data_IF_867213270159
#
_entry.id   IF_867213270159
#
_cell.length_a   1.000
_cell.length_b   1.000
_cell.length_c   1.000
_cell.angle_alpha   90.00
_cell.angle_beta   90.00
_cell.angle_gamma   90.00
#
_symmetry.space_group_name_H-M   'P 1'
#
loop_
_entity.id
_entity.type
_entity.pdbx_description
1 polymer ?
#
# COMPACT_ATOMS: atom_id res chain seq x y z
N UNK A 1 -0.94 -6.32 -35.10
CA UNK A 1 -0.36 -6.98 -33.94
C UNK A 1 0.98 -6.33 -33.36
N UNK A 2 0.01 -6.41 -32.34
CA UNK A 2 0.97 -5.56 -31.36
C UNK A 2 2.21 -5.98 -30.95
N UNK A 3 3.35 -6.34 -31.32
CA UNK A 3 4.06 -7.57 -30.68
C UNK A 3 4.42 -6.92 -29.36
N UNK A 4 4.47 -8.06 -28.19
CA UNK A 4 4.73 -7.68 -27.21
C UNK A 4 6.16 -8.02 -26.33
N UNK A 5 7.08 -7.55 -27.22
CA UNK A 5 8.33 -7.67 -26.72
C UNK A 5 9.28 -6.86 -27.15
N UNK A 6 8.44 -4.81 -27.46
CA UNK A 6 9.34 -3.88 -27.28
C UNK A 6 9.40 -3.36 -26.08
N UNK A 7 10.48 -3.51 -25.34
CA UNK A 7 10.41 -2.11 -23.82
C UNK A 7 10.22 -0.93 -24.68
N UNK A 8 8.43 -0.74 -23.98
CA UNK A 8 8.53 0.76 -24.13
C UNK A 8 9.73 1.26 -23.12
N UNK A 9 10.12 2.43 -23.52
CA UNK A 9 11.08 3.26 -22.91
C UNK A 9 10.52 4.32 -22.35
N UNK A 10 10.00 4.35 -21.48
CA UNK A 10 9.09 5.63 -21.08
C UNK A 10 9.79 6.48 -20.14
N UNK A 11 9.83 7.42 -21.13
CA UNK A 11 10.97 8.10 -20.22
C UNK A 11 10.50 9.57 -18.93
N UNK A 12 11.35 9.91 -18.33
CA UNK A 12 10.95 10.73 -17.05
C UNK A 12 10.09 11.69 -17.53
N UNK A 13 10.55 12.81 -18.57
CA UNK A 13 9.13 13.43 -19.45
C UNK A 13 7.74 12.82 -19.50
N UNK A 14 7.26 11.55 -19.42
CA UNK A 14 6.37 11.16 -20.15
C UNK A 14 5.66 11.07 -18.84
N UNK A 15 6.32 10.75 -17.80
CA UNK A 15 5.99 10.31 -16.16
C UNK A 15 5.34 11.83 -15.96
N UNK A 16 6.00 12.71 -16.07
CA UNK A 16 6.02 14.28 -15.59
C UNK A 16 4.71 15.08 -16.01
N UNK A 17 4.50 14.70 -17.12
CA UNK A 17 3.23 15.09 -18.14
C UNK A 17 2.01 14.13 -17.85
N UNK A 18 2.54 12.73 -17.31
CA UNK A 18 1.15 12.63 -16.89
C UNK A 18 0.87 13.33 -15.44
N UNK A 19 1.53 13.29 -14.75
CA UNK A 19 1.68 14.35 -13.55
C UNK A 19 1.37 15.33 -13.68
N UNK A 20 1.09 15.84 -14.50
CA UNK A 20 0.42 17.37 -14.69
C UNK A 20 -1.12 17.19 -14.99
N UNK A 21 -1.49 15.72 -15.04
CA UNK A 21 -3.00 15.84 -15.31
C UNK A 21 -3.71 16.16 -16.73
N UNK A 22 -3.25 15.39 -17.38
CA UNK A 22 -3.36 15.75 -18.95
C UNK A 22 -4.87 16.16 -19.46
N UNK A 23 -5.72 15.28 -18.50
CA UNK A 23 -7.59 15.64 -18.36
C UNK A 23 -7.98 17.13 -18.25
N UNK A 24 -6.92 17.71 -17.14
CA UNK A 24 -7.78 18.91 -16.89
C UNK A 24 -7.32 20.15 -17.79
N UNK A 25 -8.39 20.86 -17.92
CA UNK A 25 -8.75 22.05 -18.66
C UNK A 25 -7.42 23.28 -17.82
N UNK A 26 -7.51 23.34 -17.10
CA UNK A 26 -6.51 24.51 -15.93
C UNK A 26 -4.80 23.59 -16.18
N UNK A 27 -5.32 22.52 -16.65
CA UNK A 27 -3.44 21.65 -17.24
C UNK A 27 -2.86 21.96 -18.59
N UNK A 28 -4.05 22.15 -19.11
CA UNK A 28 -3.93 23.30 -20.92
C UNK A 28 -3.64 24.27 -20.96
N UNK A 29 -4.27 25.33 -19.55
CA UNK A 29 -3.44 26.60 -19.69
C UNK A 29 -1.94 26.92 -20.62
N UNK A 30 -1.47 28.04 -20.62
CA UNK A 30 -0.05 28.20 -20.63
C UNK A 30 0.87 27.67 -19.77
N UNK A 31 0.34 27.60 -18.37
CA UNK A 31 1.36 26.46 -17.59
C UNK A 31 2.33 25.24 -18.49
N UNK A 32 0.93 24.31 -18.97
CA UNK A 32 1.61 22.76 -19.23
C UNK A 32 1.42 22.87 -20.33
N UNK A 33 1.29 23.91 -21.87
CA UNK A 33 1.54 23.67 -22.92
C UNK A 33 2.89 23.67 -23.29
N UNK A 34 3.52 24.80 -22.27
CA UNK A 34 5.03 24.93 -21.88
C UNK A 34 5.65 24.37 -21.86
N UNK A 35 5.76 23.44 -21.22
CA UNK A 35 6.14 22.36 -20.00
C UNK A 35 6.76 21.00 -20.62
N UNK A 36 5.29 20.82 -21.59
CA UNK A 36 5.34 19.71 -21.75
C UNK A 36 6.66 19.33 -23.03
N UNK A 37 7.11 20.19 -23.67
CA UNK A 37 7.73 19.84 -24.49
C UNK A 37 9.34 20.84 -24.35
N UNK A 38 9.19 21.05 -23.03
CA UNK A 38 11.03 21.44 -22.23
C UNK A 38 11.24 21.77 -21.02
N UNK A 39 10.19 20.87 -20.45
CA UNK A 39 10.60 21.04 -18.56
C UNK A 39 9.57 22.18 -17.75
N UNK A 40 10.01 21.72 -16.71
CA UNK A 40 9.53 22.50 -15.67
C UNK A 40 9.71 24.05 -16.62
N UNK A 41 8.43 25.67 -16.18
CA UNK A 41 8.81 26.44 -16.02
C UNK A 41 9.71 26.77 -15.13
N UNK A 42 10.77 27.52 -15.26
CA UNK A 42 11.20 28.31 -14.64
C UNK A 42 11.45 29.72 -14.97
N UNK A 43 11.40 30.29 -13.70
CA UNK A 43 11.70 31.57 -13.76
C UNK A 43 13.29 32.56 -14.34
N UNK A 44 13.65 31.62 -13.67
CA UNK A 44 15.54 31.33 -13.84
C UNK A 44 16.06 30.03 -14.95
N UNK A 45 17.22 30.52 -15.65
CA UNK A 45 18.01 29.41 -16.07
C UNK A 45 18.63 28.67 -15.56
N UNK A 46 17.95 27.25 -15.79
CA UNK A 46 18.55 26.46 -15.57
C UNK A 46 20.12 26.02 -16.02
N UNK A 47 21.23 26.13 -14.96
CA UNK A 47 22.37 25.30 -15.26
C UNK A 47 22.73 23.93 -15.68
N UNK A 48 21.85 23.18 -14.86
CA UNK A 48 21.94 21.64 -15.26
C UNK A 48 20.85 21.27 -15.58
N UNK A 49 21.20 19.80 -16.30
CA UNK A 49 20.15 19.19 -17.13
C UNK A 49 18.97 18.62 -15.68
N UNK A 50 18.33 18.40 -16.27
CA UNK A 50 17.08 17.65 -15.23
C UNK A 50 17.49 16.54 -14.80
N UNK A 51 16.84 15.82 -13.71
CA UNK A 51 17.43 14.84 -13.54
C UNK A 51 16.12 13.96 -12.81
N UNK A 52 15.62 13.25 -13.05
CA UNK A 52 14.58 11.95 -12.47
C UNK A 52 14.79 12.29 -10.40
N UNK A 53 13.76 12.81 -9.70
CA UNK A 53 13.39 12.36 -8.25
C UNK A 53 12.82 11.33 -7.80
N UNK A 54 13.27 10.51 -7.10
CA UNK A 54 12.65 9.56 -6.79
C UNK A 54 12.05 9.61 -5.28
N UNK A 55 10.86 9.83 -5.11
CA UNK A 55 10.27 10.83 -3.75
C UNK A 55 9.80 9.34 -3.12
N UNK A 56 10.44 8.38 -3.01
CA UNK A 56 9.96 6.73 -2.22
C UNK A 56 8.79 7.44 -1.43
N UNK A 57 8.90 8.11 -0.43
CA UNK A 57 7.70 8.38 0.51
C UNK A 57 6.49 9.91 0.10
N UNK A 58 6.20 9.81 -1.09
CA UNK A 58 5.20 11.13 -1.39
C UNK A 58 4.08 10.19 -2.15
N UNK A 59 3.32 10.75 -2.43
CA UNK A 59 1.98 10.76 -2.69
C UNK A 59 1.54 11.96 -3.76
N UNK A 60 0.95 11.69 -4.80
CA UNK A 60 0.03 12.63 -5.10
C UNK A 60 -1.64 11.96 -5.56
N UNK A 61 -2.38 12.58 -5.64
CA UNK A 61 -3.98 12.72 -5.09
C UNK A 61 -4.70 13.80 -6.01
N UNK A 62 -5.94 13.34 -7.06
CA UNK A 62 -6.90 14.13 -7.66
C UNK A 62 -7.62 14.31 -6.82
N UNK A 63 -8.81 15.09 -7.50
CA UNK A 63 -9.97 15.19 -6.86
C UNK A 63 -11.05 14.37 -6.26
N UNK A 64 -12.21 14.52 -5.40
CA UNK A 64 -13.15 13.60 -5.16
C UNK A 64 -13.75 13.37 -6.27
N UNK A 65 -14.26 11.99 -5.99
CA UNK A 65 -15.56 11.02 -6.47
C UNK A 65 -16.29 11.08 -5.01
N UNK A 66 -17.65 11.72 -6.03
CA UNK A 66 -19.22 11.90 -4.97
C UNK A 66 -19.83 11.01 -5.68
N UNK A 67 -20.27 10.06 -5.61
CA UNK A 67 -21.71 9.21 -6.16
C UNK A 67 -22.92 9.52 -6.20
N UNK A 68 -23.34 10.49 -5.04
CA UNK A 68 -24.43 11.25 -4.42
C UNK A 68 -24.74 12.36 -5.71
N UNK A 69 -23.98 13.42 -5.68
CA UNK A 69 -24.09 14.54 -6.33
C UNK A 69 -23.38 14.08 -7.69
N UNK A 70 -22.78 13.63 -8.62
CA UNK A 70 -22.74 13.05 -9.58
C UNK A 70 -21.06 13.65 -9.78
N UNK A 71 -20.23 14.46 -8.93
CA UNK A 71 -19.49 15.44 -9.13
C UNK A 71 -17.94 13.75 -9.08
N UNK A 72 -17.56 14.29 -10.07
CA UNK A 72 -16.36 13.11 -10.62
C UNK A 72 -15.25 13.82 -11.08
N UNK A 73 -13.79 14.38 -9.59
CA UNK A 73 -12.80 14.50 -9.99
C UNK A 73 -11.42 13.73 -9.90
N UNK A 74 -11.75 12.85 -10.50
CA UNK A 74 -10.89 11.83 -10.36
C UNK A 74 -9.57 11.81 -11.24
N UNK A 75 -9.88 12.85 -12.29
CA UNK A 75 -8.96 13.19 -13.32
C UNK A 75 -8.32 14.69 -13.35
N UNK A 76 -8.61 15.32 -11.97
CA UNK A 76 -8.22 16.70 -12.62
C UNK A 76 -7.13 16.58 -10.93
N UNK A 77 -5.94 17.42 -11.88
CA UNK A 77 -4.54 17.62 -10.92
C UNK A 77 -4.48 18.72 -11.36
N UNK A 78 -5.03 19.56 -9.92
CA UNK A 78 -5.43 20.98 -10.02
C UNK A 78 -3.83 21.73 -9.18
N UNK A 79 -3.02 22.38 -10.04
CA UNK A 79 -1.60 22.90 -9.26
C UNK A 79 -2.19 23.83 -7.96
N UNK A 80 -2.85 24.92 -8.34
CA UNK A 80 -3.53 25.24 -7.40
C UNK A 80 -4.44 25.44 -5.85
N UNK A 81 -4.13 23.76 -5.98
CA UNK A 81 -4.90 23.18 -4.98
C UNK A 81 -3.63 22.07 -4.57
N UNK A 82 -3.72 21.71 -3.15
CA UNK A 82 -2.76 20.83 -2.78
C UNK A 82 -3.30 19.39 -3.56
N UNK A 83 -2.29 18.84 -3.78
CA UNK A 83 -2.32 17.43 -4.67
C UNK A 83 -1.45 16.85 -4.55
N UNK A 84 0.17 16.79 -3.60
CA UNK A 84 0.67 15.97 -3.15
C UNK A 84 0.93 16.20 -1.76
N UNK A 85 1.40 15.12 -0.80
CA UNK A 85 1.55 14.83 0.58
C UNK A 85 2.36 14.19 0.84
N UNK A 86 3.55 14.68 1.28
CA UNK A 86 4.85 13.64 1.96
C UNK A 86 4.51 13.18 3.29
N UNK A 87 5.34 11.92 3.31
CA UNK A 87 5.25 11.13 4.57
C UNK A 87 6.55 11.43 5.15
N UNK A 88 6.96 11.31 6.43
CA UNK A 88 8.08 11.14 7.21
C UNK A 88 8.94 10.22 6.41
N UNK A 89 10.27 11.21 5.81
CA UNK A 89 11.11 10.15 4.98
C UNK A 89 11.59 8.28 6.23
N UNK A 90 11.95 9.45 7.20
CA UNK A 90 12.73 7.80 8.59
C UNK A 90 11.63 6.87 8.34
N UNK A 91 9.99 7.02 8.13
CA UNK A 91 9.34 5.45 7.88
C UNK A 91 9.65 4.98 6.72
N UNK A 92 10.70 5.01 6.02
CA UNK A 92 11.16 4.35 4.94
C UNK A 92 10.34 4.84 3.64
N UNK A 93 10.39 3.60 2.46
CA UNK A 93 8.72 3.79 1.41
C UNK A 93 8.25 3.46 1.47
N UNK A 94 6.70 3.90 0.70
CA UNK A 94 5.54 3.58 0.64
C UNK A 94 5.42 1.93 0.43
N UNK A 95 5.06 0.89 0.58
CA UNK A 95 5.29 -0.04 0.11
C UNK A 95 3.79 -0.70 -0.36
N UNK A 96 2.32 -0.28 0.10
CA UNK A 96 1.03 -0.25 -0.06
C UNK A 96 0.27 0.39 0.52
N UNK A 97 -0.64 1.02 -0.21
CA UNK A 97 -1.87 1.94 -0.14
C UNK A 97 -3.25 0.92 0.16
N UNK A 98 -3.93 0.68 1.27
CA UNK A 98 -5.03 0.43 1.71
C UNK A 98 -6.48 1.38 2.29
N UNK A 99 -7.45 0.82 1.72
CA UNK A 99 -8.48 1.59 2.28
C UNK A 99 -9.22 1.31 3.16
N UNK A 100 -9.59 1.67 4.46
CA UNK A 100 -10.30 1.11 5.21
C UNK A 100 -11.56 2.60 5.90
N UNK A 101 -12.33 1.71 5.82
CA UNK A 101 -13.58 3.06 5.88
C UNK A 101 -13.08 4.05 4.98
N UNK A 102 -13.10 5.41 5.69
CA UNK A 102 -13.08 6.70 4.93
C UNK A 102 -11.48 6.89 4.61
N UNK A 103 -10.54 6.28 5.46
CA UNK A 103 -8.90 6.52 5.90
C UNK A 103 -8.71 6.00 4.53
N UNK A 104 -7.43 6.44 4.59
CA UNK A 104 -6.02 5.66 3.96
C UNK A 104 -4.79 5.37 4.85
N UNK A 105 -4.89 4.05 4.64
CA UNK A 105 -3.89 3.12 5.79
C UNK A 105 -2.79 2.94 4.74
N UNK A 106 -1.52 3.74 5.16
CA UNK A 106 -0.19 3.66 4.52
C UNK A 106 0.70 3.03 4.91
N UNK A 107 1.17 2.13 4.11
CA UNK A 107 1.95 0.93 5.33
C UNK A 107 3.39 1.22 4.24
N UNK A 108 4.31 1.89 5.12
CA UNK A 108 6.06 2.23 5.01
C UNK A 108 6.77 1.10 5.20
N UNK A 109 8.28 1.05 4.58
CA UNK A 109 9.21 0.09 5.34
C UNK A 109 9.12 -0.09 6.71
N UNK A 110 9.32 1.27 7.28
CA UNK A 110 9.20 0.75 8.97
C UNK A 110 8.35 1.47 9.73
N UNK A 111 6.87 1.88 8.77
CA UNK A 111 5.86 2.32 9.76
C UNK A 111 4.24 2.24 9.40
N UNK A 112 3.48 1.94 9.78
CA UNK A 112 1.72 1.83 9.32
C UNK A 112 1.38 3.16 9.76
N UNK A 113 0.96 4.06 8.97
CA UNK A 113 -0.15 5.22 8.94
C UNK A 113 -1.42 5.02 9.05
N UNK A 114 -2.17 6.01 9.25
CA UNK A 114 -3.22 6.48 8.81
C UNK A 114 -3.60 7.63 8.62
N UNK A 115 -3.67 8.11 6.86
CA UNK A 115 -4.14 9.05 6.56
C UNK A 115 -5.80 9.52 6.75
N UNK A 116 -6.25 10.41 7.25
CA UNK A 116 -7.59 11.38 7.21
C UNK A 116 -8.07 11.82 5.85
N UNK A 117 -9.01 11.00 5.11
CA UNK A 117 -9.66 11.54 3.69
C UNK A 117 -10.85 12.75 3.83
N UNK A 118 -10.53 13.91 3.44
CA UNK A 118 -11.65 14.93 3.68
C UNK A 118 -11.99 15.66 5.48
N UNK A 119 -10.67 15.24 5.88
CA UNK A 119 -10.69 15.49 7.69
C UNK A 119 -9.76 15.65 8.16
N UNK A 120 -9.35 16.42 9.06
CA UNK A 120 -8.50 16.88 9.73
C UNK A 120 -8.79 16.51 11.23
N UNK A 121 -8.04 15.77 12.46
CA UNK A 121 -8.11 15.66 13.82
C UNK A 121 -7.96 17.14 14.85
N UNK A 122 -8.66 17.50 15.29
CA UNK A 122 -7.93 18.83 16.05
C UNK A 122 -8.67 18.31 17.78
N UNK A 123 -7.54 18.98 18.31
CA UNK A 123 -7.14 18.44 19.92
C UNK A 123 -7.94 19.47 20.92
N UNK A 124 -8.97 18.92 21.54
CA UNK A 124 -9.11 20.13 22.37
C UNK A 124 -8.26 20.13 24.05
N UNK A 125 -8.32 20.97 24.62
CA UNK A 125 -7.24 20.98 25.55
C UNK A 125 -7.20 20.05 26.67
N UNK A 126 -8.69 19.25 26.35
CA UNK A 126 -8.41 17.63 26.96
C UNK A 126 -7.85 16.37 26.07
N UNK A 127 -7.10 16.71 25.49
CA UNK A 127 -6.84 15.62 24.11
C UNK A 127 -7.50 14.67 23.89
N UNK A 128 -8.69 15.42 23.84
CA UNK A 128 -9.74 14.34 22.98
C UNK A 128 -9.60 15.04 21.72
N UNK A 129 -9.66 13.96 20.91
CA UNK A 129 -9.70 14.33 18.87
C UNK A 129 -11.54 14.48 18.55
N UNK A 130 -11.75 15.54 17.87
CA UNK A 130 -12.50 15.96 17.21
C UNK A 130 -12.44 15.97 15.72
N UNK A 131 -13.25 15.60 15.10
CA UNK A 131 -13.02 15.33 13.54
C UNK A 131 -13.69 16.21 13.17
N UNK A 132 -13.00 17.49 12.29
CA UNK A 132 -13.34 18.25 11.37
C UNK A 132 -13.17 18.12 9.84
N UNK A 133 -14.33 19.08 9.00
CA UNK A 133 -14.54 18.71 7.75
C UNK A 133 -13.33 19.70 7.20
N UNK A 134 -12.21 19.09 6.11
CA UNK A 134 -11.74 20.14 5.23
C UNK A 134 -11.64 19.95 3.99
N UNK A 135 -11.37 20.91 3.16
CA UNK A 135 -11.49 20.82 1.79
C UNK A 135 -9.87 20.03 1.42
N UNK A 136 -8.97 19.38 1.83
CA UNK A 136 -7.72 18.61 1.91
C UNK A 136 -8.45 17.43 1.17
N UNK A 137 -8.09 17.24 0.43
CA UNK A 137 -8.34 15.48 0.04
C UNK A 137 -7.82 14.30 1.43
N UNK A 138 -6.41 14.48 1.13
CA UNK A 138 -5.73 14.32 2.19
C UNK A 138 -5.44 15.28 3.15
N UNK A 139 -5.81 14.35 4.29
CA UNK A 139 -6.03 15.38 5.58
C UNK A 139 -4.04 15.18 6.56
N UNK A 140 -4.63 14.87 8.21
CA UNK A 140 -3.91 14.74 8.63
C UNK A 140 -3.09 13.20 8.43
N UNK A 141 -2.22 12.86 8.59
CA UNK A 141 -1.45 11.66 9.02
C UNK A 141 -1.27 11.53 10.54
N UNK A 142 -2.03 9.79 11.03
CA UNK A 142 -1.85 9.49 11.93
C UNK A 142 -0.87 7.95 12.47
N UNK A 143 0.20 7.91 12.79
CA UNK A 143 0.94 7.18 12.83
C UNK A 143 0.26 6.22 13.88
N UNK A 144 0.46 4.37 13.70
CA UNK A 144 -0.35 4.02 14.93
C UNK A 144 0.54 3.57 15.40
N UNK A 145 0.47 3.13 16.80
CA UNK A 145 1.26 2.49 18.03
C UNK A 145 1.96 1.77 17.52
N UNK A 146 3.14 1.65 18.02
CA UNK A 146 4.40 0.51 17.51
C UNK A 146 4.92 0.96 16.76
N UNK A 147 6.72 0.21 17.12
CA UNK A 147 7.16 0.64 15.59
C UNK A 147 7.46 -0.44 14.70
N UNK A 148 6.12 -0.90 13.75
CA UNK A 148 5.84 -2.13 12.95
C UNK A 148 5.83 -1.32 11.46
N UNK A 149 6.54 -1.88 10.30
CA UNK A 149 6.36 -1.59 9.19
C UNK A 149 5.96 -2.78 8.40
N UNK A 150 6.04 -2.79 6.47
CA UNK A 150 5.11 -3.70 6.22
C UNK A 150 6.55 -3.97 5.19
N UNK A 151 8.20 -3.52 6.04
CA UNK A 151 9.23 -3.96 4.97
C UNK A 151 9.24 -4.15 4.16
N UNK A 152 10.24 -4.56 2.95
CA UNK A 152 9.96 -4.27 1.35
C UNK A 152 9.16 -5.90 1.30
N UNK A 153 7.98 -6.14 1.53
CA UNK A 153 7.14 -7.25 0.95
C UNK A 153 5.46 -6.85 0.94
N UNK A 154 5.24 -5.85 -0.01
CA UNK A 154 4.04 -5.66 0.04
C UNK A 154 3.09 -6.82 -0.40
N UNK A 155 3.68 -8.01 -0.77
CA UNK A 155 3.10 -8.95 -0.97
C UNK A 155 2.33 -9.94 -0.04
N UNK A 156 2.76 -9.61 0.87
CA UNK A 156 2.54 -10.11 2.34
C UNK A 156 1.22 -9.83 3.13
N UNK A 157 0.81 -8.73 2.15
CA UNK A 157 -0.55 -8.05 2.81
C UNK A 157 -1.68 -8.91 2.42
N UNK A 158 -2.67 -8.90 3.09
CA UNK A 158 -4.09 -9.53 3.21
C UNK A 158 -4.60 -8.96 3.99
N UNK A 159 -6.02 -8.65 3.46
CA UNK A 159 -7.17 -7.94 4.03
C UNK A 159 -8.13 -8.95 3.84
N UNK A 160 -9.41 -8.84 4.90
CA UNK A 160 -10.70 -9.05 5.34
C UNK A 160 -11.45 -7.98 5.34
N UNK A 161 -12.88 -8.10 5.51
CA UNK A 161 -13.68 -6.80 5.81
C UNK A 161 -13.08 -6.39 6.67
N UNK A 162 -13.13 -6.69 8.13
CA UNK A 162 -12.22 -5.80 9.23
C UNK A 162 -11.09 -5.95 9.47
N UNK A 163 -10.06 -6.63 8.56
CA UNK A 163 -8.53 -6.95 9.56
C UNK A 163 -8.07 -7.00 7.83
N UNK A 164 -6.91 -6.69 8.30
CA UNK A 164 -5.96 -6.68 7.43
C UNK A 164 -4.52 -7.27 8.45
N UNK A 165 -4.05 -8.10 7.66
CA UNK A 165 -2.23 -8.55 7.78
C UNK A 165 -1.30 -8.52 7.08
N UNK A 166 0.02 -8.77 7.53
CA UNK A 166 1.18 -8.31 6.89
C UNK A 166 2.35 -8.91 7.33
N UNK A 167 3.23 -8.60 6.74
CA UNK A 167 4.80 -9.37 7.23
C UNK A 167 5.73 -8.16 7.71
N UNK A 168 6.40 -7.91 9.08
CA UNK A 168 7.52 -7.23 9.02
C UNK A 168 8.44 -8.16 8.78
N UNK A 169 9.25 -8.47 7.81
CA UNK A 169 10.44 -9.14 8.13
C UNK A 169 11.56 -8.74 8.45
N UNK A 170 11.79 -7.84 8.84
CA UNK A 170 13.09 -6.96 9.61
C UNK A 170 12.91 -7.33 11.12
N UNK A 171 11.93 -7.30 11.73
CA UNK A 171 11.68 -7.31 12.97
C UNK A 171 10.39 -8.98 13.25
N UNK A 172 11.05 -9.51 12.32
CA UNK A 172 10.72 -10.81 12.52
C UNK A 172 9.44 -11.18 13.12
N UNK A 173 8.68 -10.39 12.41
CA UNK A 173 6.95 -10.33 13.10
C UNK A 173 5.61 -10.57 12.27
N UNK A 174 4.79 -11.36 12.46
CA UNK A 174 3.94 -10.72 11.57
C UNK A 174 2.50 -9.82 11.90
N UNK A 175 1.73 -9.51 11.64
CA UNK A 175 1.20 -8.04 12.27
C UNK A 175 -0.26 -8.82 11.59
N UNK A 176 -1.16 -7.87 12.43
CA UNK A 176 -2.42 -7.52 12.16
C UNK A 176 -3.04 -6.35 12.39
N UNK A 177 -3.53 -5.64 11.47
CA UNK A 177 -4.37 -4.68 11.97
C UNK A 177 -5.94 -4.76 12.18
N UNK A 178 -6.38 -4.21 13.12
CA UNK A 178 -7.74 -4.48 13.60
C UNK A 178 -8.36 -2.85 13.81
N UNK A 179 -9.73 -3.04 14.21
CA UNK A 179 -10.04 -1.76 15.58
C UNK A 179 -9.47 -1.17 16.29
N UNK A 180 -8.71 -2.46 16.72
CA UNK A 180 -7.54 -2.36 18.45
C UNK A 180 -6.37 -2.03 18.01
N UNK A 181 -6.08 -1.32 16.58
CA UNK A 181 -4.88 -1.52 16.05
C UNK A 181 -3.82 -2.36 15.38
N UNK A 182 -2.73 -2.08 15.88
CA UNK A 182 -1.32 -3.21 15.44
C UNK A 182 -1.33 -3.97 16.62
N UNK A 183 -1.32 -5.35 16.34
CA UNK A 183 -1.20 -6.81 16.88
C UNK A 183 -0.25 -7.45 16.50
N UNK A 184 1.03 -7.82 17.17
CA UNK A 184 1.43 -8.89 16.85
C UNK A 184 1.22 -10.53 17.06
N UNK A 185 0.93 -10.97 15.54
CA UNK A 185 0.01 -12.72 15.85
C UNK A 185 1.07 -13.71 16.06
N UNK A 186 2.31 -13.45 15.10
CA UNK A 186 3.61 -14.13 15.99
C UNK A 186 3.60 -14.49 16.99
N UNK A 187 3.23 -13.96 17.99
CA UNK A 187 3.31 -13.64 19.74
C UNK A 187 2.15 -14.81 19.68
N UNK A 188 1.66 -15.69 19.28
CA UNK A 188 0.99 -16.49 19.81
C UNK A 188 1.63 -18.05 19.22
N UNK A 189 2.39 -18.03 20.21
CA UNK A 189 3.47 -19.21 20.64
C UNK A 189 4.10 -19.81 18.60
N UNK A 190 4.80 -18.74 18.11
CA UNK A 190 5.25 -18.56 17.56
C UNK A 190 6.34 -17.77 16.88
N UNK A 191 6.93 -16.76 18.37
CA UNK A 191 7.30 -15.74 18.27
C UNK A 191 9.05 -16.09 17.61
N UNK A 192 9.25 -16.84 18.25
CA UNK A 192 10.84 -17.20 17.54
C UNK A 192 11.45 -18.09 16.44
N UNK A 193 9.69 -18.79 16.21
CA UNK A 193 9.78 -19.04 14.64
C UNK A 193 9.76 -18.18 13.45
N UNK A 194 9.33 -17.08 13.55
CA UNK A 194 9.34 -15.99 12.48
C UNK A 194 10.34 -15.45 12.89
N UNK A 195 10.80 -14.76 13.72
CA UNK A 195 12.12 -13.97 13.83
C UNK A 195 13.38 -14.79 13.06
N UNK A 196 13.55 -16.39 13.53
CA UNK A 196 14.44 -17.22 12.82
C UNK A 196 14.33 -17.26 11.48
N UNK A 197 13.03 -17.38 11.18
CA UNK A 197 13.13 -17.79 9.61
C UNK A 197 13.47 -16.69 8.72
N UNK A 198 12.90 -15.31 9.50
CA UNK A 198 13.04 -13.94 8.53
C UNK A 198 14.87 -13.56 8.69
N UNK A 199 14.83 -13.84 9.31
CA UNK A 199 16.33 -13.35 9.69
C UNK A 199 17.25 -14.33 8.71
N UNK A 200 17.13 -15.63 8.27
CA UNK A 200 17.92 -16.16 7.15
C UNK A 200 17.49 -15.78 5.42
N UNK A 201 16.36 -15.07 5.91
CA UNK A 201 15.75 -14.45 4.18
C UNK A 201 15.50 -13.34 4.05
N UNK A 202 16.68 -12.59 4.47
CA UNK A 202 16.59 -10.74 4.57
C UNK A 202 17.17 -10.62 3.14
N UNK A 203 17.45 -11.33 2.17
CA UNK A 203 18.31 -10.76 1.02
C UNK A 203 17.40 -12.13 -0.04
N UNK A 204 17.12 -11.08 -1.16
CA UNK A 204 16.09 -11.74 -1.88
C UNK A 204 15.38 -12.81 -2.13
N UNK A 205 14.12 -13.41 -0.79
CA UNK A 205 13.33 -13.99 -0.70
C UNK A 205 11.81 -12.59 -0.30
N UNK A 206 10.84 -13.82 -1.15
CA UNK A 206 9.38 -12.76 -0.71
C UNK A 206 8.65 -13.38 0.04
N UNK A 207 8.11 -12.88 0.84
CA UNK A 207 6.83 -13.33 1.80
C UNK A 207 5.49 -13.05 1.05
N UNK A 208 4.81 -14.05 1.20
CA UNK A 208 3.42 -14.06 0.47
C UNK A 208 2.59 -14.31 1.17
N UNK A 209 1.47 -13.39 1.39
CA UNK A 209 0.28 -12.97 2.23
C UNK A 209 -1.31 -13.51 1.24
N UNK A 210 -1.99 -14.69 2.00
CA UNK A 210 -3.32 -14.69 1.66
C UNK A 210 -4.44 -14.80 2.13
N UNK A 211 -5.19 -14.48 2.10
CA UNK A 211 -6.78 -15.01 2.88
C UNK A 211 -7.77 -15.42 2.18
N UNK A 212 -7.84 -16.96 2.99
CA UNK A 212 -8.66 -17.64 2.57
C UNK A 212 -9.96 -17.55 3.63
N UNK A 213 -10.97 -17.14 2.58
CA UNK A 213 -12.27 -16.71 3.38
C UNK A 213 -13.22 -18.04 3.73
N UNK A 214 -13.02 -18.86 2.90
CA UNK A 214 -13.56 -20.42 3.78
C UNK A 214 -13.31 -20.42 5.02
N UNK A 215 -12.04 -20.41 5.40
CA UNK A 215 -11.74 -21.29 6.38
C UNK A 215 -11.15 -20.14 7.39
N UNK A 216 -11.37 -18.67 7.00
CA UNK A 216 -10.82 -17.61 7.73
C UNK A 216 -9.61 -17.59 8.10
N UNK A 217 -8.74 -17.81 6.98
CA UNK A 217 -7.26 -18.24 7.69
C UNK A 217 -6.33 -17.32 6.87
N UNK A 218 -5.53 -16.64 7.72
CA UNK A 218 -4.35 -16.07 7.06
C UNK A 218 -2.94 -17.32 6.47
N UNK A 219 -2.90 -17.01 5.51
CA UNK A 219 -1.69 -18.19 5.46
C UNK A 219 -0.71 -16.97 4.84
N UNK A 220 0.64 -17.00 5.22
CA UNK A 220 1.84 -16.50 5.09
C UNK A 220 2.56 -17.86 4.66
N UNK A 221 3.15 -17.30 3.16
CA UNK A 221 4.30 -18.41 2.52
C UNK A 221 5.47 -18.00 2.56
N UNK A 222 6.57 -18.60 3.11
CA UNK A 222 7.91 -17.79 2.77
C UNK A 222 8.68 -18.74 1.87
N UNK A 223 9.05 -17.97 0.54
CA UNK A 223 9.55 -18.72 -0.66
C UNK A 223 10.45 -19.47 0.01
N UNK A 224 11.66 -18.75 -0.25
CA UNK A 224 13.15 -19.97 0.59
C UNK A 224 12.45 -20.77 1.51
N UNK A 225 12.15 -20.65 2.85
CA UNK A 225 12.09 -21.79 3.53
C UNK A 225 11.10 -22.76 2.86
N UNK A 226 10.19 -22.81 1.37
CA UNK A 226 9.33 -23.38 0.82
C UNK A 226 8.28 -23.42 1.79
N UNK A 227 7.77 -23.15 3.21
CA UNK A 227 6.65 -23.10 3.90
C UNK A 227 5.53 -22.03 3.80
N UNK A 228 4.38 -22.77 3.71
CA UNK A 228 3.29 -22.29 3.82
C UNK A 228 2.87 -22.42 5.51
N UNK A 229 2.53 -21.27 6.13
CA UNK A 229 1.48 -21.57 7.52
C UNK A 229 0.16 -20.76 7.98
N UNK A 230 -0.68 -21.01 8.27
CA UNK A 230 -2.04 -20.63 8.63
C UNK A 230 -2.21 -19.86 9.88
N UNK A 231 -2.72 -18.69 10.34
CA UNK A 231 -3.47 -18.45 11.21
C UNK A 231 -4.70 -18.25 11.28
N UNK A 232 -5.59 -18.27 12.17
CA UNK A 232 -6.81 -18.63 12.57
C UNK A 232 -7.17 -17.40 13.47
N UNK A 233 -8.16 -16.90 13.08
CA UNK A 233 -8.95 -15.80 14.14
C UNK A 233 -9.67 -16.11 15.33
N UNK A 234 -10.36 -17.50 14.74
CA UNK A 234 -11.38 -17.72 16.20
C UNK A 234 -10.90 -19.10 17.31
N UNK A 235 -9.28 -19.59 16.89
CA UNK A 235 -8.10 -19.79 17.94
C UNK A 235 -7.70 -18.85 18.29
N UNK A 236 -7.24 -18.30 17.32
CA UNK A 236 -6.21 -16.97 17.91
C UNK A 236 -4.43 -16.82 18.29
N UNK A 237 -4.57 -18.49 16.58
CA UNK A 237 -3.09 -19.06 17.04
C UNK A 237 -2.92 -19.51 15.61
N UNK A 238 -1.63 -19.91 15.19
CA UNK A 238 -1.10 -20.80 14.04
C UNK A 238 -1.86 -22.19 14.10
N UNK A 239 -2.37 -22.53 12.96
CA UNK A 239 -3.50 -23.97 13.26
C UNK A 239 -2.69 -25.10 11.88
N UNK A 240 -1.98 -24.59 11.56
CA UNK A 240 -1.11 -25.48 10.56
C UNK A 240 -0.50 -25.56 9.24
N UNK A 241 0.57 -26.44 9.13
CA UNK A 241 1.65 -25.93 7.70
C UNK A 241 0.84 -26.75 7.05
N UNK A 242 1.00 -25.51 5.46
CA UNK A 242 0.06 -26.45 4.34
C UNK A 242 1.61 -26.83 3.62
N UNK A 243 0.99 -27.83 2.81
CA UNK A 243 1.41 -28.50 1.57
C UNK A 243 2.18 -27.96 0.41
N UNK A 244 1.73 -27.14 0.10
CA UNK A 244 1.27 -25.67 -1.43
C UNK A 244 2.78 -24.70 -0.58
N UNK A 245 3.11 -24.53 -1.80
CA UNK A 245 3.86 -23.06 -1.60
C UNK A 245 3.65 -22.63 -3.08
N UNK A 246 2.74 -21.49 -2.75
CA UNK A 246 1.90 -20.79 -4.03
C UNK A 246 3.18 -19.14 -4.15
N UNK A 247 2.74 -19.38 -5.46
CA UNK A 247 3.20 -18.05 -5.83
C UNK A 247 2.13 -16.37 -5.72
N UNK A 248 1.13 -17.38 -5.39
CA UNK A 248 0.26 -16.04 -5.53
C UNK A 248 -1.16 -16.72 -4.75
N UNK A 249 -1.95 -16.16 -3.69
CA UNK A 249 -2.85 -16.80 -3.44
C UNK A 249 -4.65 -16.39 -3.42
N UNK A 250 -5.64 -15.88 -3.62
CA UNK A 250 -7.10 -15.51 -3.61
C UNK A 250 -7.99 -15.77 -3.30
N UNK A 251 -8.68 -15.62 -2.40
CA UNK A 251 -10.39 -15.80 -2.49
C UNK A 251 -10.87 -15.19 -3.60
N UNK A 252 -11.88 -16.29 -4.01
CA UNK A 252 -13.01 -15.42 -5.16
C UNK A 252 -14.07 -16.43 -4.97
N UNK A 253 -15.29 -15.45 -4.80
CA UNK A 253 -16.36 -16.70 -4.61
C UNK A 253 -16.78 -18.00 -3.41
N UNK A 254 -16.29 -17.24 -2.41
CA UNK A 254 -15.55 -17.85 -1.51
C UNK A 254 -15.68 -19.71 -1.69
N UNK A 255 -14.28 -19.35 -2.95
CA UNK A 255 -13.62 -20.44 -2.79
C UNK A 255 -12.00 -19.63 -2.71
N UNK A 256 -11.34 -20.76 -2.35
CA UNK A 256 -9.46 -20.05 -2.29
C UNK A 256 -8.82 -20.66 -2.99
N UNK A 257 -8.21 -20.07 -4.12
CA UNK A 257 -7.31 -20.06 -5.29
C UNK A 257 -5.92 -19.75 -5.14
N UNK A 258 -4.66 -20.99 -5.62
CA UNK A 258 -3.12 -20.71 -5.35
C UNK A 258 -2.84 -20.72 -7.15
N UNK A 259 -1.78 -19.78 -7.41
CA UNK A 259 -1.54 -19.75 -8.57
C UNK A 259 0.47 -20.39 -8.36
N UNK A 260 0.58 -21.50 -9.41
CA UNK A 260 1.88 -22.49 -9.26
C UNK A 260 2.46 -22.15 -10.77
N UNK A 261 3.62 -21.45 -10.91
CA UNK A 261 3.73 -22.08 -12.57
C UNK A 261 2.81 -21.84 -13.60
N UNK A 262 2.11 -21.37 -13.45
CA UNK A 262 1.39 -20.68 -14.41
C UNK A 262 -0.07 -21.45 -14.46
N UNK A 263 -0.49 -22.25 -13.35
CA UNK A 263 -1.65 -23.19 -12.77
C UNK A 263 -2.33 -22.14 -11.72
N UNK A 264 -3.50 -22.76 -11.93
CA UNK A 264 -4.63 -22.24 -10.87
C UNK A 264 -4.88 -23.57 -10.48
N UNK A 265 -4.88 -23.54 -9.06
CA UNK A 265 -5.41 -24.55 -8.42
C UNK A 265 -6.51 -24.17 -7.30
N UNK A 266 -7.73 -24.62 -7.31
CA UNK A 266 -8.80 -24.67 -6.63
C UNK A 266 -8.40 -25.49 -5.44
N UNK A 267 -8.50 -25.00 -3.60
CA UNK A 267 -8.59 -25.37 -2.89
C UNK A 267 -9.97 -25.93 -2.08
N UNK A 268 -9.91 -26.65 -1.40
CA UNK A 268 -11.04 -27.01 -0.90
C UNK A 268 -12.39 -28.04 -1.57
N UNK A 269 -11.91 -28.81 -2.52
CA UNK A 269 -12.94 -29.56 -3.63
C UNK A 269 -12.57 -30.96 -2.75
N UNK A 270 -14.05 -31.47 -2.80
CA UNK A 270 -14.00 -32.96 -2.05
C UNK A 270 -13.19 -33.90 -2.56
#
# INVERSE_FOLDING_TARGET
DFSVNSPVGLSWHNCYSFGNGVESNRIRDTFNSVFIDKGPRVSAVLEEEYKEERRKYGLIYSGLYNSTSGVNNLNQFIQAEKITKEINPNYGSIQKLHTRDSDLVTLCEDKVLKILANKDAVFNADGNAQLTATTNVLGQTIPFVGEYGISKNPESFASESYRAYFTDQVRGTVMRLSMDGLTPISDAGMKDWFRDRFALDLSDSFVLGSYDDRKNEYNVTIDKARMSVSYREDVKGWVSFKSFVPEHGISCANNYYTFLGGFAWKHHDP
#
